data_IF_668359402782
#
_entry.id   IF_668359402782
#
_cell.length_a   1.000
_cell.length_b   1.000
_cell.length_c   1.000
_cell.angle_alpha   90.00
_cell.angle_beta   90.00
_cell.angle_gamma   90.00
#
_symmetry.space_group_name_H-M   'P 1'
#
loop_
_entity.id
_entity.type
_entity.pdbx_description
1 polymer ?
#
# COMPACT_ATOMS: atom_id res chain seq x y z
N UNK A 1 0.97 -6.17 43.02
CA UNK A 1 1.93 -5.28 41.86
C UNK A 1 1.04 -4.53 41.33
N UNK A 2 0.79 -3.25 41.56
CA UNK A 2 0.29 -2.40 40.92
C UNK A 2 0.62 -2.22 39.42
N UNK A 3 0.13 -2.65 37.97
CA UNK A 3 0.50 -2.35 37.13
C UNK A 3 0.47 -0.74 36.63
N UNK A 4 1.27 0.29 36.32
CA UNK A 4 1.07 1.46 36.02
C UNK A 4 1.15 1.68 34.33
N UNK A 5 0.04 1.30 33.93
CA UNK A 5 -0.31 1.94 32.47
C UNK A 5 -0.26 3.25 32.34
N UNK A 6 1.27 3.66 31.87
CA UNK A 6 1.46 5.17 32.16
C UNK A 6 0.07 5.41 30.49
N UNK A 7 -0.62 6.02 30.88
CA UNK A 7 -1.88 7.04 29.89
C UNK A 7 -1.11 7.78 29.26
N UNK A 8 -0.38 8.21 28.22
CA UNK A 8 0.04 9.24 27.45
C UNK A 8 -1.26 10.41 27.29
N UNK A 9 -1.25 11.15 28.47
CA UNK A 9 -2.45 11.64 27.91
C UNK A 9 -2.06 12.66 27.04
N UNK A 10 -2.98 12.47 25.65
CA UNK A 10 -2.65 14.09 24.41
C UNK A 10 -3.53 15.19 25.32
N UNK A 11 -3.04 15.34 26.60
CA UNK A 11 -3.64 16.65 26.78
C UNK A 11 -2.54 17.38 27.03
N UNK A 12 -2.55 18.52 26.60
CA UNK A 12 -1.78 19.80 26.75
C UNK A 12 -0.62 20.03 25.74
N UNK A 13 -1.47 19.89 23.88
CA UNK A 13 -1.26 20.61 22.78
C UNK A 13 -2.40 21.12 21.73
N UNK A 14 -2.65 21.91 21.94
CA UNK A 14 -3.40 22.54 20.81
C UNK A 14 -3.69 22.11 19.67
N UNK A 15 -4.03 21.03 19.14
CA UNK A 15 -3.71 20.38 17.85
C UNK A 15 -5.03 21.09 16.77
N UNK A 16 -5.54 22.44 17.36
CA UNK A 16 -6.31 23.33 16.43
C UNK A 16 -5.33 23.92 15.42
N UNK A 17 -4.31 24.17 15.41
CA UNK A 17 -3.19 24.73 14.09
C UNK A 17 -2.74 23.53 13.41
N UNK A 18 -2.74 22.16 14.43
CA UNK A 18 -1.95 20.99 13.56
C UNK A 18 -2.19 20.94 12.29
N UNK A 19 -1.75 21.01 11.11
CA UNK A 19 -1.51 20.85 9.81
C UNK A 19 -1.17 19.08 9.58
N UNK A 20 -0.26 18.65 10.19
CA UNK A 20 0.77 17.27 9.66
C UNK A 20 0.85 16.47 11.18
N UNK A 21 0.25 15.44 11.05
CA UNK A 21 0.60 14.32 12.52
C UNK A 21 0.99 12.48 11.45
N UNK A 22 1.85 12.38 12.43
CA UNK A 22 2.38 11.12 12.41
C UNK A 22 2.38 10.42 13.74
N UNK A 23 1.42 9.01 13.65
CA UNK A 23 1.22 8.52 15.00
C UNK A 23 1.85 7.10 14.75
N UNK A 24 2.95 6.33 15.69
CA UNK A 24 2.27 5.04 15.44
C UNK A 24 1.53 4.89 16.39
N UNK A 25 1.09 3.08 16.15
CA UNK A 25 0.83 2.39 17.67
C UNK A 25 -0.40 3.19 18.18
N UNK A 26 -1.36 3.64 17.51
CA UNK A 26 -2.80 4.46 17.51
C UNK A 26 -4.00 3.44 17.71
N UNK A 27 -5.08 3.73 18.98
CA UNK A 27 -6.33 3.01 18.74
C UNK A 27 -7.11 4.05 18.05
N UNK A 28 -8.50 2.96 17.59
CA UNK A 28 -9.14 3.99 16.89
C UNK A 28 -9.86 4.63 17.66
N UNK A 29 -9.68 4.68 19.39
CA UNK A 29 -10.55 5.55 19.89
C UNK A 29 -9.81 7.05 19.92
N UNK A 30 -8.25 7.37 20.46
CA UNK A 30 -7.24 8.34 20.01
C UNK A 30 -7.47 8.49 18.32
N UNK A 31 -7.31 7.73 17.20
CA UNK A 31 -8.02 8.86 16.00
C UNK A 31 -9.30 9.49 16.62
N UNK A 32 -9.89 8.87 16.74
CA UNK A 32 -11.55 10.13 17.40
C UNK A 32 -11.76 11.40 17.85
N UNK A 33 -10.43 11.04 19.09
CA UNK A 33 -10.13 12.26 19.83
C UNK A 33 -9.35 13.31 18.78
N UNK A 34 -8.58 12.68 17.73
CA UNK A 34 -7.34 13.24 17.13
C UNK A 34 -8.41 14.22 16.00
N UNK A 35 -9.53 13.57 15.37
CA UNK A 35 -10.40 13.65 14.13
C UNK A 35 -11.33 15.31 14.91
N UNK A 36 -11.53 14.85 16.37
CA UNK A 36 -12.22 16.13 17.05
C UNK A 36 -11.29 17.27 17.22
N UNK A 37 -10.04 17.62 17.16
CA UNK A 37 -9.08 18.57 18.36
C UNK A 37 -8.38 19.30 17.34
N UNK A 38 -8.24 17.97 16.26
CA UNK A 38 -7.14 18.62 14.79
C UNK A 38 -8.08 19.15 13.83
N UNK A 39 -8.77 19.97 14.20
CA UNK A 39 -9.93 21.19 13.02
C UNK A 39 -9.07 21.23 11.59
N UNK A 40 -7.88 21.37 11.92
CA UNK A 40 -6.67 22.27 10.68
C UNK A 40 -5.77 21.11 9.93
N UNK A 41 -6.16 19.88 10.07
CA UNK A 41 -5.03 18.47 10.05
C UNK A 41 -5.46 18.24 8.32
N UNK A 42 -4.32 18.35 7.43
CA UNK A 42 -4.66 18.16 6.16
C UNK A 42 -3.89 17.00 5.71
N UNK A 43 -3.17 16.44 6.76
CA UNK A 43 -1.82 15.20 6.57
C UNK A 43 -2.26 14.44 7.43
N UNK A 44 -2.49 13.45 7.57
CA UNK A 44 -2.30 12.24 8.89
C UNK A 44 -1.75 11.20 8.27
N UNK A 45 -0.35 10.31 8.76
CA UNK A 45 0.03 9.20 8.81
C UNK A 45 -0.16 8.57 10.01
N UNK A 46 -0.87 6.95 9.97
CA UNK A 46 -1.20 6.74 11.33
C UNK A 46 -1.09 5.38 11.26
N UNK A 47 -0.39 4.70 12.40
CA UNK A 47 -0.31 2.90 11.83
C UNK A 47 -1.22 2.64 13.33
N UNK A 48 -2.72 1.81 13.12
CA UNK A 48 -3.76 1.23 14.03
C UNK A 48 -3.08 0.05 14.40
N UNK A 49 -3.83 -0.40 15.48
CA UNK A 49 -3.98 -2.23 15.67
C UNK A 49 -4.80 -2.41 14.72
N UNK A 50 -6.08 -2.02 14.90
CA UNK A 50 -7.19 -2.25 14.14
C UNK A 50 -8.06 -1.23 14.05
N UNK A 51 -9.30 -1.39 13.14
CA UNK A 51 -10.49 -0.53 12.75
C UNK A 51 -11.65 -1.18 13.39
N UNK A 52 -12.00 -0.84 14.51
CA UNK A 52 -13.28 -1.43 14.95
C UNK A 52 -14.57 -1.00 14.34
N UNK A 53 -15.37 -1.48 14.42
CA UNK A 53 -17.20 -1.58 14.11
C UNK A 53 -17.44 -0.29 14.35
N UNK A 54 -17.17 0.82 14.75
CA UNK A 54 -17.62 1.76 15.53
C UNK A 54 -17.23 2.89 15.01
N UNK A 55 -16.84 2.97 13.46
CA UNK A 55 -16.54 3.88 12.71
C UNK A 55 -17.80 5.05 12.53
N UNK A 56 -19.25 4.60 13.23
CA UNK A 56 -20.54 5.41 12.88
C UNK A 56 -20.14 6.64 13.93
N UNK A 57 -19.47 7.06 14.96
CA UNK A 57 -18.82 7.81 15.62
C UNK A 57 -17.99 9.24 15.12
N UNK A 58 -17.05 8.91 13.80
CA UNK A 58 -16.36 9.59 13.81
C UNK A 58 -16.78 10.84 12.80
N UNK A 59 -16.11 11.41 13.93
CA UNK A 59 -16.15 12.67 13.03
C UNK A 59 -15.97 13.54 11.65
N UNK A 60 -16.10 14.06 10.95
CA UNK A 60 -15.43 14.76 9.80
C UNK A 60 -14.64 15.56 9.49
N UNK A 61 -13.53 14.73 8.92
CA UNK A 61 -12.42 15.85 8.59
C UNK A 61 -12.40 16.55 7.72
N UNK A 62 -13.10 17.60 7.16
CA UNK A 62 -13.74 18.52 6.48
C UNK A 62 -12.25 18.91 5.29
N UNK A 63 -11.31 19.08 6.03
CA UNK A 63 -9.09 19.22 5.43
C UNK A 63 -8.52 18.51 5.61
N UNK A 64 -8.81 17.13 5.70
CA UNK A 64 -8.41 16.06 5.87
C UNK A 64 -7.78 15.70 4.10
N UNK A 65 -6.76 16.14 3.24
CA UNK A 65 -6.61 15.72 1.86
C UNK A 65 -5.25 14.57 1.63
N UNK A 66 -4.63 13.96 2.78
CA UNK A 66 -3.96 13.33 2.43
C UNK A 66 -3.82 12.25 4.03
N UNK A 67 -3.83 10.51 4.02
CA UNK A 67 -4.15 9.45 4.66
C UNK A 67 -2.80 8.73 4.35
N UNK A 68 -2.06 8.26 5.30
CA UNK A 68 -1.64 7.03 4.82
C UNK A 68 -2.01 6.08 6.07
N UNK A 69 -2.49 5.09 6.37
CA UNK A 69 -3.43 4.21 7.18
C UNK A 69 -2.51 2.95 6.86
N UNK A 70 -2.39 2.32 7.96
CA UNK A 70 -1.91 1.21 8.12
C UNK A 70 -2.38 0.70 9.57
N UNK A 71 -2.61 -0.67 9.44
CA UNK A 71 -3.21 -1.57 9.70
C UNK A 71 -2.27 -2.95 10.49
N UNK A 72 -2.02 -3.00 11.37
CA UNK A 72 -1.22 -4.26 12.10
C UNK A 72 -1.64 -5.01 12.75
N UNK A 73 -2.51 -6.15 12.60
CA UNK A 73 -3.27 -7.02 13.02
C UNK A 73 -2.28 -8.02 13.56
N UNK A 74 -1.34 -7.91 14.12
CA UNK A 74 -0.18 -8.67 14.66
C UNK A 74 -0.91 -9.45 15.59
N UNK A 75 -0.81 -10.79 15.13
CA UNK A 75 -1.28 -11.89 15.93
C UNK A 75 -1.73 -12.20 17.69
N UNK A 76 -3.22 -11.92 17.13
CA UNK A 76 -4.26 -12.09 18.33
C UNK A 76 -5.09 -13.17 17.62
N UNK A 77 -4.69 -14.70 17.94
CA UNK A 77 -5.52 -15.78 17.56
C UNK A 77 -6.79 -15.76 17.78
N UNK A 78 -7.12 -14.86 18.69
CA UNK A 78 -8.36 -14.88 19.27
C UNK A 78 -9.29 -13.90 18.65
N UNK A 79 -8.55 -13.38 17.71
CA UNK A 79 -9.32 -12.32 17.03
C UNK A 79 -9.42 -12.43 15.27
N UNK A 80 -9.96 -13.38 15.18
CA UNK A 80 -10.45 -13.81 13.45
C UNK A 80 -11.57 -13.02 13.37
N UNK A 81 -11.94 -12.61 13.91
CA UNK A 81 -13.62 -11.87 13.61
C UNK A 81 -13.26 -10.21 13.48
N UNK A 82 -12.21 -8.98 13.39
CA UNK A 82 -11.85 -8.05 13.43
C UNK A 82 -10.67 -7.68 12.10
N UNK A 83 -11.54 -8.26 11.30
CA UNK A 83 -11.07 -8.11 10.33
C UNK A 83 -11.76 -6.89 9.49
N UNK A 84 -10.81 -5.95 8.71
CA UNK A 84 -11.58 -4.65 8.34
C UNK A 84 -12.44 -5.19 6.88
N UNK A 85 -13.98 -4.51 7.52
CA UNK A 85 -14.62 -5.18 5.97
C UNK A 85 -14.46 -3.73 5.02
N UNK A 86 -14.95 -3.94 3.84
CA UNK A 86 -15.24 -2.58 3.11
C UNK A 86 -16.27 -1.76 3.36
N UNK A 87 -17.59 -2.39 4.07
CA UNK A 87 -18.81 -1.36 4.58
C UNK A 87 -17.93 -0.60 5.77
N UNK A 88 -17.45 -0.81 6.12
CA UNK A 88 -16.30 0.21 7.59
C UNK A 88 -15.61 1.02 6.99
N UNK A 89 -14.80 0.46 5.53
CA UNK A 89 -14.22 1.25 5.08
C UNK A 89 -14.77 2.38 4.45
N UNK A 90 -15.86 2.24 3.74
CA UNK A 90 -16.52 3.21 3.05
C UNK A 90 -17.17 4.42 4.29
N UNK A 91 -17.80 3.66 5.36
CA UNK A 91 -18.08 4.51 6.26
C UNK A 91 -17.31 5.23 7.06
N UNK A 92 -15.85 4.77 6.75
CA UNK A 92 -14.60 5.28 7.49
C UNK A 92 -14.41 6.53 6.26
N UNK A 93 -14.08 6.42 4.96
CA UNK A 93 -13.78 7.31 3.67
C UNK A 93 -14.92 8.48 3.51
N UNK A 94 -16.26 8.11 4.27
CA UNK A 94 -17.10 8.86 3.77
C UNK A 94 -17.42 10.33 4.59
N UNK A 95 -16.07 9.65 5.63
CA UNK A 95 -16.21 11.07 6.73
C UNK A 95 -14.46 11.61 6.43
N UNK A 96 -14.04 11.69 5.40
CA UNK A 96 -13.16 12.27 4.47
C UNK A 96 -13.09 12.92 3.41
N UNK A 97 -14.21 13.58 3.50
CA UNK A 97 -14.87 13.97 1.97
C UNK A 97 -13.76 14.89 1.31
N UNK A 98 -12.93 15.41 1.88
CA UNK A 98 -11.68 16.39 1.00
C UNK A 98 -10.40 15.43 0.63
N UNK A 99 -10.75 14.39 0.56
CA UNK A 99 -9.48 13.42 0.78
C UNK A 99 -8.88 13.38 -0.87
N UNK A 100 -8.25 13.68 -1.20
CA UNK A 100 -7.34 13.46 -2.79
C UNK A 100 -6.00 12.47 -2.62
N UNK A 101 -5.43 12.18 -1.28
CA UNK A 101 -4.14 10.94 -1.73
C UNK A 101 -4.55 10.13 -0.37
N UNK A 102 -4.57 8.75 -0.80
CA UNK A 102 -4.61 7.70 0.02
C UNK A 102 -3.96 6.52 0.15
N UNK A 103 -3.25 6.49 1.02
CA UNK A 103 -2.61 4.72 1.31
C UNK A 103 -3.29 3.69 2.04
N UNK A 104 -3.28 2.86 1.76
CA UNK A 104 -3.58 1.87 2.50
C UNK A 104 -2.95 0.58 2.64
N UNK A 105 -2.85 -0.44 3.76
CA UNK A 105 -2.23 -1.50 4.33
C UNK A 105 -2.30 -2.16 5.45
N UNK A 106 -2.53 -3.41 5.32
CA UNK A 106 -3.15 -3.89 6.47
C UNK A 106 -3.60 -5.42 6.07
N UNK A 107 -3.90 -6.25 6.84
CA UNK A 107 -4.85 -7.71 6.66
C UNK A 107 -6.32 -7.36 6.79
N UNK A 108 -7.34 -6.95 5.74
CA UNK A 108 -8.39 -6.77 5.37
C UNK A 108 -9.50 -8.16 4.91
N UNK A 109 -10.21 -8.15 5.49
CA UNK A 109 -11.99 -9.22 4.95
C UNK A 109 -11.58 -8.88 3.23
N UNK A 110 -11.94 -9.98 2.49
CA UNK A 110 -11.91 -10.56 1.22
C UNK A 110 -12.93 -9.37 0.35
N UNK A 111 -13.71 -8.93 1.30
CA UNK A 111 -14.70 -8.27 0.64
C UNK A 111 -14.37 -6.54 0.20
N UNK A 112 -13.08 -6.28 1.13
CA UNK A 112 -12.36 -4.95 0.54
C UNK A 112 -11.72 -5.03 -0.33
N UNK A 113 -11.11 -6.08 -0.95
CA UNK A 113 -10.96 -6.75 -2.69
C UNK A 113 -11.76 -6.41 -3.67
N UNK A 114 -12.23 -5.22 -3.65
CA UNK A 114 -12.99 -5.18 -4.95
C UNK A 114 -13.24 -3.90 -5.58
N UNK A 115 -12.70 -4.15 -6.52
CA UNK A 115 -12.02 -2.65 -7.53
C UNK A 115 -13.78 -2.11 -8.12
N UNK A 116 -14.75 -2.97 -8.06
CA UNK A 116 -16.00 -1.43 -8.41
C UNK A 116 -16.56 -0.76 -7.25
N UNK A 117 -16.10 -1.63 -6.12
CA UNK A 117 -16.40 -0.49 -5.06
C UNK A 117 -15.66 0.49 -4.82
N UNK A 118 -14.32 0.18 -4.73
CA UNK A 118 -13.50 1.14 -4.78
C UNK A 118 -13.31 2.15 -6.39
N UNK A 119 -13.58 2.15 -6.92
CA UNK A 119 -13.93 2.75 -8.10
C UNK A 119 -14.59 4.15 -7.74
N UNK A 120 -15.96 3.76 -7.19
CA UNK A 120 -16.98 4.75 -6.68
C UNK A 120 -16.14 5.62 -5.01
N UNK A 121 -15.37 4.97 -4.44
CA UNK A 121 -14.70 6.02 -3.63
C UNK A 121 -13.63 6.58 -4.07
N UNK A 122 -13.34 5.97 -5.04
CA UNK A 122 -11.46 6.84 -5.50
C UNK A 122 -11.82 7.49 -6.70
N UNK A 123 -13.07 7.90 -6.86
CA UNK A 123 -13.09 8.88 -8.05
C UNK A 123 -12.73 9.89 -7.71
N UNK A 124 -12.50 10.82 -6.76
CA UNK A 124 -12.34 12.12 -6.56
C UNK A 124 -10.24 11.82 -6.00
N UNK A 125 -10.44 10.91 -5.73
CA UNK A 125 -8.90 10.73 -5.38
C UNK A 125 -7.58 11.00 -6.69
N UNK A 126 -6.70 11.20 -6.28
CA UNK A 126 -5.59 11.78 -7.27
C UNK A 126 -4.21 10.72 -6.96
N UNK A 127 -4.44 10.11 -6.19
CA UNK A 127 -3.74 8.64 -5.66
C UNK A 127 -4.42 8.00 -5.32
N UNK A 128 -4.56 6.42 -5.28
CA UNK A 128 -5.02 5.52 -4.31
C UNK A 128 -3.75 4.74 -4.54
N UNK A 129 -2.80 4.55 -3.26
CA UNK A 129 -2.48 2.93 -3.10
C UNK A 129 -3.09 2.07 -2.21
N UNK A 130 -2.20 1.07 -2.55
CA UNK A 130 -2.93 -0.10 -1.50
C UNK A 130 -1.90 -1.18 -1.55
N UNK A 131 -2.23 -2.13 -0.02
CA UNK A 131 -1.24 -3.61 0.07
C UNK A 131 -2.17 -4.05 0.71
N UNK A 132 -2.70 -4.94 0.65
CA UNK A 132 -3.36 -5.82 1.15
C UNK A 132 -3.73 -7.44 1.42
N UNK A 133 -3.11 -7.78 2.62
CA UNK A 133 -2.77 -9.18 3.00
C UNK A 133 -4.45 -9.79 2.73
N UNK A 134 -4.58 -10.78 2.22
CA UNK A 134 -5.71 -11.48 2.05
C UNK A 134 -5.52 -13.25 1.98
N UNK A 135 -6.27 -13.74 2.75
CA UNK A 135 -5.99 -14.99 2.18
C UNK A 135 -7.54 -15.47 1.43
N UNK A 136 -6.97 -16.12 0.31
CA UNK A 136 -7.58 -16.09 -1.04
C UNK A 136 -7.05 -17.45 -1.96
N UNK A 137 -8.32 -18.30 -2.78
CA UNK A 137 -8.14 -19.06 -3.44
C UNK A 137 -8.63 -18.92 -4.93
N UNK A 138 -9.48 -17.25 -4.97
CA UNK A 138 -10.02 -17.11 -6.53
C UNK A 138 -9.51 -15.74 -6.90
N UNK A 139 -8.59 -15.34 -7.22
CA UNK A 139 -7.36 -14.26 -7.23
C UNK A 139 -7.87 -13.72 -8.67
N UNK A 140 -8.60 -14.39 -9.53
CA UNK A 140 -8.41 -14.10 -11.10
C UNK A 140 -10.13 -13.32 -11.29
N UNK A 141 -10.87 -13.53 -10.31
CA UNK A 141 -12.47 -13.16 -9.59
C UNK A 141 -12.42 -11.89 -9.36
N UNK A 142 -11.27 -11.48 -8.19
CA UNK A 142 -11.14 -10.13 -7.51
C UNK A 142 -10.11 -9.52 -8.48
N UNK A 143 -9.37 -10.00 -9.23
CA UNK A 143 -8.30 -8.85 -10.32
C UNK A 143 -9.09 -8.39 -11.51
N UNK A 144 -10.54 -8.78 -11.86
CA UNK A 144 -11.22 -8.85 -13.34
C UNK A 144 -11.82 -8.00 -12.40
N UNK A 145 -12.13 -7.60 -11.18
CA UNK A 145 -13.11 -6.27 -10.57
C UNK A 145 -12.36 -5.03 -10.45
N UNK A 146 -11.05 -5.39 -10.94
CA UNK A 146 -10.21 -3.89 -11.56
C UNK A 146 -9.44 -3.65 -12.60
N UNK A 147 -10.34 -4.71 -13.46
CA UNK A 147 -10.17 -4.13 -14.94
C UNK A 147 -11.13 -3.24 -15.80
N UNK A 148 -11.61 -2.80 -14.86
CA UNK A 148 -12.39 -1.26 -15.36
C UNK A 148 -11.92 -0.27 -15.94
N UNK A 149 -12.27 0.30 -17.29
CA UNK A 149 -11.85 1.75 -18.07
C UNK A 149 -11.35 2.80 -16.65
N UNK A 150 -11.66 2.80 -15.69
CA UNK A 150 -11.97 3.21 -14.54
C UNK A 150 -10.11 3.32 -14.14
N UNK A 151 -9.98 1.93 -13.75
CA UNK A 151 -8.62 1.67 -13.33
C UNK A 151 -7.38 1.67 -14.48
N UNK A 152 -7.80 1.29 -15.98
CA UNK A 152 -6.55 1.00 -16.83
C UNK A 152 -6.37 2.34 -17.34
N UNK A 153 -7.47 2.57 -17.85
CA UNK A 153 -7.24 4.23 -18.58
C UNK A 153 -7.08 5.49 -18.10
N UNK A 154 -8.45 5.45 -17.74
CA UNK A 154 -8.63 6.79 -16.87
C UNK A 154 -7.54 6.80 -15.73
N UNK A 155 -7.37 6.25 -14.77
CA UNK A 155 -6.56 6.50 -13.80
C UNK A 155 -5.04 5.98 -13.82
N UNK A 156 -4.92 5.19 -14.45
CA UNK A 156 -3.57 4.24 -14.78
C UNK A 156 -3.55 3.51 -13.69
N UNK A 157 -4.01 3.43 -12.83
CA UNK A 157 -3.74 2.62 -11.68
C UNK A 157 -4.11 0.74 -11.72
N UNK A 158 -2.50 0.24 -11.53
CA UNK A 158 -2.90 -1.05 -11.98
C UNK A 158 -2.48 -1.99 -10.76
N UNK A 159 -2.97 -3.59 -10.64
CA UNK A 159 -3.15 -4.18 -9.54
C UNK A 159 -2.34 -5.47 -9.79
N UNK A 160 -1.68 -5.89 -8.86
CA UNK A 160 -0.34 -7.15 -8.57
C UNK A 160 -1.17 -8.11 -7.39
N UNK A 161 -1.11 -9.49 -7.47
CA UNK A 161 -1.29 -9.91 -6.84
C UNK A 161 0.30 -11.43 -6.20
N UNK A 162 1.00 -11.32 -5.30
CA UNK A 162 1.93 -12.27 -4.97
C UNK A 162 1.76 -12.53 -3.54
N UNK A 163 2.65 -13.14 -2.99
CA UNK A 163 3.06 -14.05 -1.86
C UNK A 163 1.24 -13.48 -0.51
N UNK A 164 0.47 -13.86 -1.22
CA UNK A 164 -1.17 -13.52 -0.34
C UNK A 164 -1.28 -11.80 -0.39
N UNK A 165 -0.79 -11.47 -1.36
CA UNK A 165 -1.03 -10.02 -1.04
C UNK A 165 -1.24 -9.22 -2.53
N UNK A 166 -2.11 -8.49 -2.61
CA UNK A 166 -3.30 -8.00 -3.45
C UNK A 166 -2.59 -6.30 -3.34
N UNK A 167 -1.82 -5.91 -4.05
CA UNK A 167 -1.48 -4.49 -4.44
C UNK A 167 -1.63 -3.30 -5.61
N UNK A 168 -1.28 -2.31 -5.01
CA UNK A 168 -1.26 -1.42 -6.56
C UNK A 168 0.01 -1.47 -6.64
N UNK A 169 0.64 -1.03 -7.94
CA UNK A 169 1.56 -0.94 -9.04
C UNK A 169 2.06 0.83 -9.28
N UNK A 170 2.80 1.08 -9.44
CA UNK A 170 4.27 0.45 -8.42
C UNK A 170 4.40 0.57 -7.13
N UNK A 171 3.61 1.66 -6.39
CA UNK A 171 3.97 2.06 -4.82
C UNK A 171 4.53 1.12 -4.18
N UNK A 172 3.94 -0.17 -4.37
CA UNK A 172 3.99 -1.52 -3.61
C UNK A 172 4.51 -2.68 -4.54
N UNK A 173 5.41 -2.33 -5.41
CA UNK A 173 6.04 -3.77 -5.91
C UNK A 173 7.14 -3.35 -5.25
N UNK A 174 7.96 -4.69 -5.67
CA UNK A 174 9.13 -5.05 -4.96
C UNK A 174 10.40 -4.11 -5.79
N UNK A 175 11.35 -3.53 -5.21
CA UNK A 175 12.34 -2.78 -6.19
C UNK A 175 13.80 -3.38 -5.70
N UNK A 176 13.65 -4.67 -5.47
CA UNK A 176 14.61 -5.55 -5.08
C UNK A 176 14.47 -6.59 -5.48
N UNK A 177 15.43 -7.62 -6.43
CA UNK A 177 14.82 -8.92 -7.19
C UNK A 177 16.08 -9.70 -7.07
N UNK A 178 15.54 -11.16 -6.86
CA UNK A 178 16.65 -11.91 -6.41
C UNK A 178 16.34 -12.80 -7.71
N UNK A 179 17.43 -13.18 -8.58
CA UNK A 179 17.76 -14.79 -9.39
C UNK A 179 16.89 -16.10 -9.00
N UNK A 180 16.30 -16.96 -9.54
CA UNK A 180 15.81 -16.42 -10.38
C UNK A 180 14.27 -15.38 -10.36
N UNK A 181 14.57 -14.48 -11.55
CA UNK A 181 13.23 -13.23 -11.33
C UNK A 181 11.80 -14.08 -11.59
N UNK A 182 10.81 -13.06 -11.12
CA UNK A 182 9.38 -13.78 -11.38
C UNK A 182 9.02 -12.45 -11.07
N UNK A 183 8.16 -12.08 -12.17
CA UNK A 183 7.15 -10.70 -11.52
C UNK A 183 5.86 -11.77 -11.48
N UNK A 184 4.79 -10.41 -10.46
CA UNK A 184 3.83 -10.95 -9.80
C UNK A 184 2.91 -12.13 -10.76
N UNK A 185 2.42 -13.30 -10.42
CA UNK A 185 1.62 -14.17 -11.12
C UNK A 185 0.47 -13.70 -11.21
N UNK A 186 -0.23 -12.38 -11.15
CA UNK A 186 -1.83 -12.10 -11.91
C UNK A 186 -1.48 -10.77 -11.31
N UNK A 187 -1.79 -9.89 -12.47
CA UNK A 187 -1.96 -8.38 -12.57
C UNK A 187 -2.87 -8.10 -13.73
N UNK A 188 -2.89 -6.79 -13.55
CA UNK A 188 -4.12 -6.03 -14.55
C UNK A 188 -2.82 -4.73 -15.09
N UNK A 189 -1.47 -4.88 -14.61
CA UNK A 189 -0.14 -4.50 -15.76
C UNK A 189 -0.35 -4.91 -17.02
N UNK A 190 -0.48 -4.17 -18.18
CA UNK A 190 -0.19 -4.49 -19.43
C UNK A 190 0.72 -5.39 -19.79
N UNK A 191 1.99 -5.23 -18.82
CA UNK A 191 3.25 -6.28 -19.29
C UNK A 191 4.31 -6.12 -17.99
N UNK A 192 4.85 -7.62 -17.76
CA UNK A 192 5.95 -7.42 -17.32
C UNK A 192 7.33 -6.66 -17.23
N UNK A 193 7.63 -5.75 -18.03
CA UNK A 193 7.98 -4.95 -18.32
C UNK A 193 7.93 -3.93 -17.55
N UNK A 194 6.49 -3.49 -17.11
CA UNK A 194 6.41 -2.54 -15.82
C UNK A 194 6.67 -2.99 -14.47
N UNK A 195 7.26 -4.15 -13.66
CA UNK A 195 8.10 -4.62 -12.90
C UNK A 195 9.39 -4.26 -13.02
N UNK A 196 9.90 -4.55 -13.89
CA UNK A 196 11.57 -4.59 -14.06
C UNK A 196 11.77 -2.88 -13.82
N UNK A 197 11.03 -2.14 -15.07
CA UNK A 197 11.56 -0.93 -14.56
C UNK A 197 11.32 -0.59 -12.90
N UNK A 198 10.81 -1.02 -12.33
CA UNK A 198 10.81 -0.56 -10.42
C UNK A 198 12.21 -0.89 -9.85
N UNK A 199 12.51 -2.11 -10.55
CA UNK A 199 13.81 -2.97 -9.96
C UNK A 199 14.95 -2.17 -9.29
N UNK A 200 15.57 -1.76 -8.36
CA UNK A 200 16.74 -0.89 -8.64
C UNK A 200 17.90 -2.08 -7.39
N UNK A 201 17.48 -2.50 -7.11
CA UNK A 201 18.65 -3.67 -6.00
C UNK A 201 18.46 -4.92 -7.07
N UNK A 202 19.54 -5.61 -7.44
CA UNK A 202 19.78 -7.16 -8.33
C UNK A 202 20.38 -7.92 -7.10
N UNK A 203 20.01 -9.04 -6.39
CA UNK A 203 20.84 -9.99 -6.11
C UNK A 203 20.92 -11.25 -6.71
N UNK A 204 22.21 -11.63 -7.23
CA UNK A 204 22.59 -12.75 -7.89
C UNK A 204 23.29 -13.62 -7.48
N UNK A 205 22.21 -14.78 -6.32
CA UNK A 205 22.89 -16.00 -5.67
C UNK A 205 23.93 -17.04 -6.82
N UNK A 206 23.26 -17.19 -8.03
CA UNK A 206 23.48 -17.81 -8.86
C UNK A 206 24.16 -17.05 -10.33
N UNK A 207 25.21 -17.97 -11.01
CA UNK A 207 24.90 -17.23 -12.18
C UNK A 207 23.83 -17.25 -13.26
N UNK A 208 23.25 -16.39 -13.94
CA UNK A 208 22.22 -16.69 -14.43
C UNK A 208 22.51 -17.47 -16.03
N UNK A 209 21.79 -18.43 -16.40
CA UNK A 209 21.64 -19.43 -17.28
C UNK A 209 20.87 -18.84 -18.73
N UNK A 210 19.87 -18.54 -18.51
CA UNK A 210 19.27 -17.85 -19.61
C UNK A 210 18.39 -16.94 -20.07
N UNK A 211 17.79 -15.96 -18.58
CA UNK A 211 17.16 -14.83 -18.79
C UNK A 211 17.57 -13.75 -18.84
N UNK A 212 17.57 -12.81 -19.99
CA UNK A 212 17.93 -11.99 -20.65
C UNK A 212 16.70 -10.90 -20.18
N UNK A 213 16.43 -10.44 -18.71
CA UNK A 213 15.69 -9.35 -18.36
C UNK A 213 16.04 -7.84 -18.48
N UNK A 214 15.39 -7.11 -18.99
CA UNK A 214 16.26 -5.37 -19.21
C UNK A 214 15.64 -4.67 -18.33
N UNK A 215 16.35 -4.89 -17.26
CA UNK A 215 16.65 -3.90 -16.32
C UNK A 215 17.19 -2.31 -16.34
N UNK A 216 16.52 -0.61 -16.66
CA UNK A 216 16.56 0.30 -16.82
C UNK A 216 17.31 0.99 -15.57
N UNK A 217 17.29 1.13 -14.71
CA UNK A 217 17.14 1.77 -12.97
C UNK A 217 17.87 1.03 -12.04
N UNK A 218 19.25 -0.04 -12.39
CA UNK A 218 19.80 -0.59 -11.44
C UNK A 218 20.84 0.17 -11.00
N UNK A 219 20.56 0.30 -9.11
CA UNK A 219 21.20 1.19 -8.44
C UNK A 219 22.50 0.21 -8.07
N UNK A 220 22.24 -0.89 -7.23
CA UNK A 220 22.32 -1.94 -6.57
C UNK A 220 22.33 -3.19 -7.50
N UNK A 221 23.89 -3.71 -7.18
CA UNK A 221 24.35 -5.63 -7.86
C UNK A 221 25.00 -5.82 -6.98
N UNK A 222 24.30 -6.92 -5.90
CA UNK A 222 24.44 -8.01 -5.19
C UNK A 222 25.18 -9.23 -5.64
N UNK A 223 26.38 -9.57 -6.10
CA UNK A 223 26.78 -10.72 -6.54
C UNK A 223 27.37 -11.63 -5.32
N UNK A 224 26.59 -12.76 -5.51
CA UNK A 224 27.10 -13.92 -4.13
C UNK A 224 28.35 -14.94 -4.77
N UNK A 225 28.36 -14.81 -5.38
CA UNK A 225 29.60 -15.46 -6.18
C UNK A 225 31.30 -14.52 -6.62
N UNK A 226 32.09 -15.75 -7.23
CA UNK A 226 33.14 -15.23 -7.88
C UNK A 226 32.31 -14.80 -9.81
N UNK A 227 31.65 -13.85 -10.09
CA UNK A 227 31.41 -13.55 -10.70
C UNK A 227 32.52 -12.59 -11.48
N UNK A 228 32.92 -13.07 -13.21
CA UNK A 228 33.90 -12.26 -13.59
C UNK A 228 32.28 -11.52 -14.85
N UNK A 229 32.91 -10.31 -14.32
CA UNK A 229 31.56 -9.06 -14.82
C UNK A 229 32.66 -8.69 -16.60
N UNK A 230 31.72 -9.36 -17.35
CA UNK A 230 32.25 -8.87 -18.81
C UNK A 230 31.36 -7.56 -19.19
N UNK A 231 31.95 -6.99 -19.14
CA UNK A 231 31.30 -5.48 -19.47
C UNK A 231 31.50 -5.56 -21.07
N UNK A 232 30.26 -5.48 -21.57
CA UNK A 232 30.23 -5.71 -23.49
C UNK A 232 30.61 -3.82 -23.70
N UNK A 233 31.59 -3.03 -23.57
CA UNK A 233 31.64 -2.07 -24.32
C UNK A 233 30.83 -1.99 -25.92
N UNK A 234 29.37 -1.28 -25.77
CA UNK A 234 28.86 -1.10 -27.12
C UNK A 234 29.52 0.17 -28.53
N UNK A 235 30.69 -0.75 -28.44
CA UNK A 235 31.55 0.19 -29.75
C UNK A 235 30.31 0.46 -30.88
N UNK A 236 30.05 1.90 -30.43
CA UNK A 236 29.34 2.45 -31.90
C UNK A 236 29.89 2.75 -32.99
N UNK A 237 30.16 1.70 -33.67
CA UNK A 237 30.82 1.62 -34.84
C UNK A 237 30.09 2.69 -36.05
N UNK A 238 30.04 3.88 -35.52
CA UNK A 238 29.78 4.61 -36.81
C UNK A 238 30.80 4.69 -37.87
N UNK A 239 30.10 3.57 -38.85
CA UNK A 239 30.47 3.71 -40.46
C UNK A 239 30.46 4.65 -41.14
N UNK A 240 31.62 5.38 -41.13
CA UNK A 240 31.22 6.64 -42.59
C UNK A 240 31.19 5.93 -43.61
#
# INVERSE_FOLDING_TARGET
MTNFTKEYRFNMIPLARLRQLTISNCSINDLQKIFTEASQLQSLNIHLYSISQNVKSFPTLSRLTRLILKIDNKNNPLFTTNVLSMNTMELFLWKLPRLRHFVFSGKVHIDVANGQRWEILAIDLVTFHFNFQLEIDRINDILESFCTPFWLENKRWFVAYKDHRLFSVPYFADTIASFPFYPPVHSTAPDDRFFFQHIKHIQLPEVPTVDLHFFTHIETLELRLHVSIWIEEQVNLSRS
#
